data_IF_738117171450
#
_entry.id   IF_738117171450
#
_cell.length_a   1.000
_cell.length_b   1.000
_cell.length_c   1.000
_cell.angle_alpha   90.00
_cell.angle_beta   90.00
_cell.angle_gamma   90.00
#
_symmetry.space_group_name_H-M   'P 1'
#
loop_
_entity.id
_entity.type
_entity.pdbx_description
1 polymer ?
#
# COMPACT_ATOMS: atom_id res chain seq x y z
N UNK A 1 19.61 -10.34 11.43
CA UNK A 1 20.11 -8.69 10.80
C UNK A 1 19.83 -8.52 9.44
N UNK A 2 19.68 -7.09 9.11
CA UNK A 2 18.83 -7.47 7.47
C UNK A 2 20.45 -7.18 7.11
N UNK A 3 20.65 -8.16 5.56
CA UNK A 3 21.25 -7.93 5.07
C UNK A 3 21.32 -6.58 3.60
N UNK A 4 22.21 -5.50 3.88
CA UNK A 4 22.30 -5.15 3.38
C UNK A 4 23.48 -4.55 1.76
N UNK A 5 22.80 -4.46 0.77
CA UNK A 5 23.95 -4.78 -0.59
C UNK A 5 23.87 -2.86 -0.40
N UNK A 6 25.15 -2.38 -0.99
CA UNK A 6 25.67 -1.44 -2.04
C UNK A 6 25.81 -1.83 -3.09
N UNK A 7 24.78 -0.72 -3.56
CA UNK A 7 24.55 -0.10 -5.52
C UNK A 7 24.75 0.83 -4.99
N UNK A 8 25.66 1.08 -6.84
CA UNK A 8 25.81 2.24 -7.29
C UNK A 8 24.55 2.08 -8.91
N UNK A 9 24.19 3.78 -8.66
CA UNK A 9 22.82 4.04 -9.55
C UNK A 9 23.36 5.16 -10.84
N UNK A 10 23.43 5.47 -11.82
CA UNK A 10 23.22 6.53 -12.28
C UNK A 10 22.31 7.26 -12.53
N UNK A 11 21.70 8.59 -12.27
CA UNK A 11 20.47 9.68 -11.90
C UNK A 11 20.87 10.99 -12.51
N UNK A 12 19.65 11.32 -13.08
CA UNK A 12 19.72 12.64 -13.66
C UNK A 12 19.89 13.57 -12.57
N UNK A 13 21.36 14.05 -12.53
CA UNK A 13 21.36 15.15 -12.00
C UNK A 13 20.61 15.92 -11.16
N UNK A 14 20.08 17.01 -11.66
CA UNK A 14 18.67 17.63 -11.61
C UNK A 14 17.76 17.36 -10.44
N UNK A 15 17.56 15.75 -10.70
CA UNK A 15 16.49 15.21 -10.00
C UNK A 15 17.15 14.71 -8.45
N UNK A 16 18.35 14.41 -8.82
CA UNK A 16 19.01 13.84 -7.27
C UNK A 16 19.05 15.04 -6.43
N UNK A 17 19.96 16.29 -7.37
CA UNK A 17 19.72 17.55 -6.26
C UNK A 17 18.26 17.64 -5.76
N UNK A 18 17.56 17.84 -6.42
CA UNK A 18 16.08 17.81 -5.81
C UNK A 18 15.69 17.21 -4.60
N UNK A 19 15.81 15.81 -5.15
CA UNK A 19 15.35 14.41 -3.90
C UNK A 19 16.54 14.52 -2.79
N UNK A 20 17.90 15.24 -3.22
CA UNK A 20 18.63 15.69 -1.47
C UNK A 20 18.07 16.68 -0.92
N UNK A 21 17.20 17.85 -1.47
CA UNK A 21 17.32 18.93 -0.95
C UNK A 21 15.83 18.49 0.30
N UNK A 22 15.16 17.97 -0.47
CA UNK A 22 13.93 17.28 0.08
C UNK A 22 14.53 16.33 1.18
N UNK A 23 15.05 15.04 1.39
CA UNK A 23 15.44 14.55 2.05
C UNK A 23 16.32 15.33 3.19
N UNK A 24 17.43 15.99 2.52
CA UNK A 24 18.77 16.57 3.77
C UNK A 24 17.65 17.29 4.65
N UNK A 25 16.93 17.40 4.84
CA UNK A 25 15.90 18.76 5.32
C UNK A 25 15.30 18.20 6.59
N UNK A 26 15.02 16.88 6.52
CA UNK A 26 14.51 15.75 7.70
C UNK A 26 15.33 15.06 8.62
N UNK A 27 16.61 14.40 8.10
CA UNK A 27 17.20 13.62 8.45
C UNK A 27 18.81 13.52 8.67
N UNK A 28 19.38 14.51 7.55
CA UNK A 28 21.15 14.30 7.05
C UNK A 28 21.42 13.66 6.19
N UNK A 29 22.75 12.76 6.39
CA UNK A 29 23.33 12.08 5.53
C UNK A 29 22.96 10.13 5.23
N UNK A 30 22.68 10.26 6.40
CA UNK A 30 22.15 8.41 6.73
C UNK A 30 20.83 8.48 6.41
N UNK A 31 19.80 9.50 5.75
CA UNK A 31 18.66 9.92 5.64
C UNK A 31 18.37 9.24 4.03
N UNK A 32 19.60 9.48 3.77
CA UNK A 32 19.62 9.31 2.24
C UNK A 32 19.45 8.24 1.52
N UNK A 33 20.26 6.63 2.49
CA UNK A 33 19.87 5.34 2.19
C UNK A 33 18.73 5.27 1.97
N UNK A 34 18.07 5.63 3.46
CA UNK A 34 17.03 4.63 4.18
C UNK A 34 15.98 5.91 3.32
N UNK A 35 15.71 7.01 2.25
CA UNK A 35 14.51 7.48 1.90
C UNK A 35 15.02 6.64 0.09
N UNK A 36 16.10 6.38 0.20
CA UNK A 36 16.56 5.60 -1.44
C UNK A 36 15.74 4.28 -1.05
N UNK A 37 15.59 3.25 0.13
CA UNK A 37 14.84 2.68 0.34
C UNK A 37 13.59 2.19 0.42
N UNK A 38 12.89 3.45 1.03
CA UNK A 38 11.70 4.39 1.56
C UNK A 38 10.80 4.21 -0.12
N UNK A 39 11.70 4.78 -0.89
CA UNK A 39 11.37 4.97 -2.43
C UNK A 39 11.19 3.42 -3.28
N UNK A 40 12.11 2.77 -3.35
CA UNK A 40 11.85 1.68 -3.50
C UNK A 40 10.67 0.23 -3.11
N UNK A 41 10.73 0.57 -1.56
CA UNK A 41 9.30 -0.05 -1.28
C UNK A 41 8.26 0.36 -1.78
N UNK A 42 8.09 1.80 -1.87
CA UNK A 42 6.99 2.43 -2.11
C UNK A 42 6.42 1.98 -3.73
N UNK A 43 7.80 2.01 -4.67
CA UNK A 43 7.15 1.29 -6.22
C UNK A 43 6.87 -0.16 -5.66
N UNK A 44 7.73 -0.69 -4.83
CA UNK A 44 7.02 -2.39 -4.69
C UNK A 44 5.94 -3.00 -4.29
N UNK A 45 5.02 -1.88 -3.37
CA UNK A 45 4.15 -1.73 -2.46
C UNK A 45 3.08 -2.61 -2.98
N UNK A 46 2.53 -3.32 -4.10
CA UNK A 46 2.20 -4.54 -4.63
C UNK A 46 2.34 -5.36 -4.21
N UNK A 47 3.98 -5.75 -4.50
CA UNK A 47 4.51 -7.03 -3.94
C UNK A 47 4.09 -7.32 -2.35
N UNK A 48 4.63 -6.12 -2.01
CA UNK A 48 4.63 -6.20 -0.40
C UNK A 48 2.98 -6.58 0.18
N UNK A 49 2.26 -5.81 -0.58
CA UNK A 49 0.48 -6.56 -0.32
C UNK A 49 0.81 -7.84 -0.49
N UNK A 50 0.81 -8.79 -1.70
CA UNK A 50 0.85 -9.79 -2.09
C UNK A 50 1.57 -10.70 -1.18
N UNK A 51 2.24 -10.35 -0.53
CA UNK A 51 3.13 -11.23 0.50
C UNK A 51 2.35 -11.18 1.73
N UNK A 52 1.98 -9.58 2.21
CA UNK A 52 1.23 -9.75 3.68
C UNK A 52 -0.04 -10.35 3.67
N UNK A 53 -0.58 -10.23 1.84
CA UNK A 53 -2.23 -11.33 2.21
C UNK A 53 -1.44 -12.64 1.94
N UNK A 54 -0.77 -13.10 1.63
CA UNK A 54 -0.29 -14.88 1.37
C UNK A 54 -0.04 -14.98 3.08
N UNK A 55 0.99 -14.27 3.45
CA UNK A 55 1.28 -14.64 5.06
C UNK A 55 -0.22 -14.84 5.77
N UNK A 56 -0.93 -13.80 5.59
CA UNK A 56 -2.18 -14.17 6.24
C UNK A 56 -3.37 -14.66 5.80
N UNK A 57 -3.43 -15.38 4.43
CA UNK A 57 -3.89 -16.65 4.61
C UNK A 57 -3.47 -18.11 4.41
N UNK A 58 -1.89 -17.71 4.52
CA UNK A 58 -1.56 -19.03 4.75
C UNK A 58 -1.21 -19.66 3.62
N UNK A 59 -1.52 -20.99 3.50
CA UNK A 59 -1.24 -21.88 2.41
C UNK A 59 -2.74 -22.31 1.57
N UNK A 60 -3.57 -21.71 2.25
CA UNK A 60 -5.17 -22.01 1.73
C UNK A 60 -5.30 -20.75 1.40
N UNK A 61 -5.41 -21.05 -0.60
CA UNK A 61 -6.32 -20.22 -1.25
C UNK A 61 -7.84 -20.12 -0.88
N UNK A 62 -8.30 -18.44 -1.09
CA UNK A 62 -9.16 -18.10 -0.56
C UNK A 62 -10.18 -18.81 -1.41
N UNK A 63 -11.29 -19.28 -0.51
CA UNK A 63 -12.56 -20.43 -1.74
C UNK A 63 -13.03 -19.00 -2.98
N UNK A 64 -13.49 -19.80 -3.88
CA UNK A 64 -13.83 -19.32 -4.84
C UNK A 64 -15.42 -19.13 -4.95
N UNK A 65 -16.19 -19.58 -3.93
CA UNK A 65 -17.13 -19.85 -3.61
C UNK A 65 -17.60 -18.49 -2.22
N UNK A 66 -18.37 -17.72 -2.91
CA UNK A 66 -19.14 -16.45 -2.58
C UNK A 66 -20.44 -16.92 -2.10
N UNK A 67 -20.41 -17.14 -0.08
CA UNK A 67 -21.59 -17.64 0.12
C UNK A 67 -22.02 -16.55 0.83
N UNK A 68 -23.39 -16.12 0.91
CA UNK A 68 -24.19 -14.99 1.28
C UNK A 68 -24.43 -15.45 2.98
N UNK A 69 -23.87 -14.56 3.52
CA UNK A 69 -23.93 -14.31 5.09
C UNK A 69 -25.27 -13.72 5.52
N UNK A 70 -25.79 -13.93 6.32
CA UNK A 70 -27.25 -13.53 6.73
C UNK A 70 -26.48 -12.32 7.87
N UNK A 71 -26.65 -11.32 8.00
CA UNK A 71 -26.36 -9.81 8.44
C UNK A 71 -26.29 -10.23 9.71
N UNK A 72 -25.86 -9.85 10.79
CA UNK A 72 -26.21 -10.39 12.58
C UNK A 72 -27.25 -9.35 12.91
N UNK A 73 -26.78 -8.18 12.57
CA UNK A 73 -28.50 -6.92 12.75
C UNK A 73 -29.29 -7.10 11.78
N UNK A 74 -30.60 -6.63 12.14
CA UNK A 74 -31.80 -6.44 11.25
C UNK A 74 -31.57 -5.25 9.76
N UNK A 75 -31.11 -5.64 8.85
CA UNK A 75 -30.68 -4.53 7.58
C UNK A 75 -31.58 -5.22 6.48
N UNK A 76 -31.92 -4.21 5.67
CA UNK A 76 -32.61 -3.69 4.54
C UNK A 76 -32.03 -3.13 3.34
N UNK A 77 -31.14 -3.47 3.06
CA UNK A 77 -30.47 -2.92 1.77
C UNK A 77 -31.51 -2.33 0.72
N UNK A 78 -32.67 -2.73 0.79
CA UNK A 78 -34.08 -2.45 -0.40
C UNK A 78 -34.64 -1.29 0.44
N UNK A 79 -34.93 -0.64 1.37
CA UNK A 79 -35.44 0.62 2.69
C UNK A 79 -34.32 1.26 2.31
N UNK A 80 -32.97 1.16 2.24
CA UNK A 80 -31.86 2.12 2.08
C UNK A 80 -32.07 2.52 0.51
N UNK A 81 -31.64 1.84 -0.41
CA UNK A 81 -31.60 1.94 -1.54
C UNK A 81 -33.02 2.49 -2.02
N UNK A 82 -33.93 2.68 -1.31
CA UNK A 82 -35.14 3.62 -1.69
C UNK A 82 -34.82 4.84 -1.02
N UNK A 83 -34.80 4.98 0.22
CA UNK A 83 -34.68 6.14 0.78
C UNK A 83 -33.04 7.09 -0.25
N UNK A 84 -32.23 6.48 -0.44
CA UNK A 84 -31.29 7.09 -1.07
C UNK A 84 -31.85 7.56 -2.85
N UNK A 85 -32.34 6.94 -3.65
CA UNK A 85 -33.34 7.19 -4.42
C UNK A 85 -34.15 8.32 -4.39
N UNK A 86 -35.40 8.56 -3.84
CA UNK A 86 -35.99 9.30 -3.46
C UNK A 86 -35.84 10.76 -2.85
N UNK A 87 -34.25 10.56 -2.18
CA UNK A 87 -33.39 11.91 -1.63
C UNK A 87 -33.12 12.77 -2.82
N UNK A 88 -32.84 12.17 -4.18
CA UNK A 88 -32.52 12.51 -5.33
C UNK A 88 -33.45 13.41 -5.77
N UNK A 89 -35.04 13.23 -5.55
CA UNK A 89 -36.03 14.20 -5.96
C UNK A 89 -35.88 15.57 -4.71
#
# INVERSE_FOLDING_TARGET
>A
MVEKIKTSIVINRSLWERFKTKVVGEGGLKGLSEAVEEAIEEELCEDLIIEALEELLGSEKPPLAVTPVKPEVQTDAGKAVRELRDSRL
#
